data_IF_704128934891
#
_entry.id   IF_704128934891
#
_cell.length_a   1.000
_cell.length_b   1.000
_cell.length_c   1.000
_cell.angle_alpha   90.00
_cell.angle_beta   90.00
_cell.angle_gamma   90.00
#
_symmetry.space_group_name_H-M   'P 1'
#
loop_
_entity.id
_entity.type
_entity.pdbx_description
1 polymer ?
#
# COMPACT_ATOMS: atom_id res chain seq x y z
N UNK A 1 24.90 18.69 43.16
CA UNK A 1 24.79 17.19 43.10
C UNK A 1 25.32 16.30 43.42
N UNK A 2 24.60 14.99 44.15
CA UNK A 2 24.91 13.91 44.66
C UNK A 2 25.70 13.06 43.57
N UNK A 3 27.24 12.46 43.96
CA UNK A 3 27.26 10.96 43.53
C UNK A 3 25.75 10.24 42.64
N UNK A 4 25.24 10.15 43.22
CA UNK A 4 23.96 9.36 42.97
C UNK A 4 23.38 10.10 42.12
N UNK A 5 23.01 11.27 41.92
CA UNK A 5 22.17 11.69 40.91
C UNK A 5 23.05 12.21 39.78
N UNK A 6 24.30 12.48 39.69
CA UNK A 6 24.63 11.83 38.81
C UNK A 6 25.28 10.36 37.44
N UNK A 7 24.50 9.30 38.45
CA UNK A 7 24.61 8.17 38.14
C UNK A 7 23.52 7.91 37.54
N UNK A 8 22.44 8.46 37.88
CA UNK A 8 20.67 8.21 37.31
C UNK A 8 20.72 9.44 36.17
N UNK A 9 21.58 10.47 35.98
CA UNK A 9 21.69 11.49 34.57
C UNK A 9 22.14 10.14 33.40
N UNK A 10 23.42 9.79 33.79
CA UNK A 10 24.28 8.67 33.20
C UNK A 10 23.45 7.79 32.33
N UNK A 11 22.75 6.97 33.85
CA UNK A 11 21.72 6.17 32.97
C UNK A 11 20.55 6.17 31.97
N UNK A 12 20.18 7.28 32.11
CA UNK A 12 19.25 7.96 31.40
C UNK A 12 19.11 8.61 30.12
N UNK A 13 20.81 9.40 30.01
CA UNK A 13 21.18 9.69 28.45
C UNK A 13 21.92 8.58 27.89
N UNK A 14 22.51 7.06 28.66
CA UNK A 14 22.70 5.62 27.94
C UNK A 14 21.35 5.26 27.71
N UNK A 15 20.19 5.11 28.34
CA UNK A 15 19.20 4.87 27.73
C UNK A 15 18.33 4.76 27.07
N UNK A 16 18.38 6.39 26.63
CA UNK A 16 17.64 7.37 26.05
C UNK A 16 18.81 7.10 24.06
N UNK A 17 20.00 6.98 24.29
CA UNK A 17 20.77 7.01 23.23
C UNK A 17 20.20 5.57 22.84
N UNK A 18 20.15 4.45 23.31
CA UNK A 18 20.50 3.19 23.18
C UNK A 18 18.74 3.11 22.62
N UNK A 19 17.91 3.39 23.17
CA UNK A 19 16.21 3.62 22.43
C UNK A 19 16.52 4.24 21.37
N UNK A 20 17.06 5.47 21.14
CA UNK A 20 17.20 5.94 19.78
C UNK A 20 17.95 4.89 18.94
N UNK A 21 18.96 4.32 18.90
CA UNK A 21 19.64 3.60 18.07
C UNK A 21 18.57 2.15 17.65
N UNK A 22 18.04 1.27 18.88
CA UNK A 22 16.91 0.83 18.27
C UNK A 22 16.14 1.23 17.87
N UNK A 23 15.43 2.25 17.42
CA UNK A 23 14.38 2.69 16.75
C UNK A 23 14.73 3.38 15.15
N UNK A 24 15.80 3.95 15.01
CA UNK A 24 16.50 4.39 14.13
C UNK A 24 17.32 3.24 13.12
N UNK A 25 18.19 2.25 13.74
CA UNK A 25 18.67 1.62 13.18
C UNK A 25 17.83 0.12 13.10
N UNK A 26 16.70 0.26 13.23
CA UNK A 26 15.48 -1.40 13.06
C UNK A 26 14.84 -1.08 11.32
N UNK A 27 14.89 0.45 10.91
CA UNK A 27 14.45 0.65 9.51
C UNK A 27 15.11 0.12 8.18
N UNK A 28 14.49 -1.06 7.64
CA UNK A 28 15.71 -1.39 6.78
C UNK A 28 15.76 0.07 5.49
N UNK A 29 16.91 -0.57 5.31
CA UNK A 29 17.06 0.07 3.96
C UNK A 29 16.93 -0.06 3.07
N UNK A 30 16.95 1.25 1.61
CA UNK A 30 15.93 0.95 0.39
C UNK A 30 16.94 -0.21 -0.57
N UNK A 31 17.82 -0.60 0.18
CA UNK A 31 19.00 -1.48 -0.58
C UNK A 31 18.39 -2.79 -0.07
N UNK A 32 18.23 -3.09 1.25
CA UNK A 32 17.48 -4.40 1.65
C UNK A 32 16.23 -4.49 1.56
N UNK A 33 15.11 -3.42 0.95
CA UNK A 33 13.87 -3.52 0.51
C UNK A 33 13.87 -4.34 -0.76
N UNK A 34 14.92 -3.34 -1.61
CA UNK A 34 14.90 -4.00 -3.01
C UNK A 34 15.27 -5.39 -3.29
N UNK A 35 16.32 -5.77 -2.01
CA UNK A 35 16.82 -7.54 -2.32
C UNK A 35 15.40 -8.29 -1.58
N UNK A 36 14.50 -8.13 -0.96
CA UNK A 36 13.59 -8.36 -0.02
C UNK A 36 12.60 -8.74 -0.90
N UNK A 37 12.58 -8.05 -2.16
CA UNK A 37 11.18 -8.07 -3.46
C UNK A 37 11.63 -8.72 -4.22
N UNK A 38 12.72 -8.99 -4.80
CA UNK A 38 13.42 -9.23 -5.67
C UNK A 38 13.54 -11.01 -5.91
N UNK A 39 12.87 -11.51 -7.15
CA UNK A 39 12.63 -11.14 -8.13
C UNK A 39 11.26 -10.44 -8.32
N UNK A 40 10.58 -10.71 -7.03
CA UNK A 40 9.11 -10.48 -7.79
C UNK A 40 8.43 -9.34 -7.85
N UNK A 41 8.91 -8.25 -7.42
CA UNK A 41 8.68 -6.77 -7.61
C UNK A 41 9.91 -5.84 -7.81
N UNK A 42 10.15 -4.66 -8.39
CA UNK A 42 10.90 -3.57 -8.39
C UNK A 42 10.02 -2.65 -7.99
N UNK A 43 11.10 -2.27 -6.83
CA UNK A 43 11.31 -0.64 -6.03
C UNK A 43 11.55 0.27 -6.86
N UNK A 44 10.80 1.40 -7.12
CA UNK A 44 11.63 2.58 -7.85
C UNK A 44 12.30 3.82 -6.52
N UNK A 45 13.01 4.43 -6.24
CA UNK A 45 13.61 5.12 -5.23
C UNK A 45 12.77 6.22 -5.53
N UNK A 46 12.31 6.98 -6.75
CA UNK A 46 12.26 8.20 -7.17
C UNK A 46 10.81 8.23 -7.07
N UNK A 47 10.20 8.64 -6.03
CA UNK A 47 8.61 8.79 -6.28
C UNK A 47 8.46 9.84 -7.29
N UNK A 48 7.44 9.89 -8.16
CA UNK A 48 6.89 10.81 -8.60
C UNK A 48 5.60 11.10 -8.68
N UNK A 49 5.16 12.30 -8.37
CA UNK A 49 3.97 12.94 -8.43
C UNK A 49 2.36 12.47 -9.44
N UNK A 50 2.15 11.54 -9.35
CA UNK A 50 1.19 11.28 -10.43
C UNK A 50 -0.36 11.38 -10.54
N UNK A 51 -0.95 11.58 -9.29
CA UNK A 51 -2.27 11.90 -8.72
C UNK A 51 -3.22 12.52 -9.35
N UNK A 52 -2.66 13.76 -10.00
CA UNK A 52 -3.21 14.81 -10.45
C UNK A 52 -3.41 14.94 -11.68
N UNK A 53 -2.09 13.26 -12.73
CA UNK A 53 -2.49 13.24 -13.93
C UNK A 53 -3.02 12.18 -14.49
N UNK A 54 -3.85 11.45 -13.29
CA UNK A 54 -4.34 9.98 -13.23
C UNK A 54 -6.00 9.84 -13.12
N UNK A 55 -6.47 10.27 -14.58
CA UNK A 55 -7.88 10.10 -14.80
C UNK A 55 -8.54 8.77 -14.86
N UNK A 56 -9.40 8.56 -14.20
CA UNK A 56 -10.35 7.16 -14.26
C UNK A 56 -11.75 7.87 -15.20
N UNK A 57 -12.71 6.76 -15.46
CA UNK A 57 -14.29 6.48 -15.40
C UNK A 57 -14.16 5.87 -14.25
N UNK A 58 -15.12 6.08 -13.06
CA UNK A 58 -15.91 5.22 -12.91
C UNK A 58 -16.60 3.74 -13.08
N UNK A 59 -17.00 3.15 -12.18
CA UNK A 59 -18.39 1.77 -12.97
C UNK A 59 -19.55 2.96 -13.20
N UNK A 60 -20.36 3.85 -12.37
CA UNK A 60 -21.10 4.80 -13.02
C UNK A 60 -20.79 5.53 -14.12
N UNK A 61 -19.92 5.83 -15.19
CA UNK A 61 -19.50 6.23 -16.07
C UNK A 61 -19.12 7.45 -15.58
N UNK A 62 -18.78 8.16 -14.31
CA UNK A 62 -18.31 9.31 -13.95
C UNK A 62 -16.68 9.89 -14.17
N UNK A 63 -16.32 10.76 -14.42
CA UNK A 63 -14.76 10.91 -14.52
C UNK A 63 -14.66 10.61 -12.84
N UNK A 64 -13.13 10.27 -12.42
CA UNK A 64 -12.44 10.11 -11.58
C UNK A 64 -11.29 10.46 -11.30
N UNK A 65 -10.31 10.83 -10.23
CA UNK A 65 -8.88 10.87 -9.97
C UNK A 65 -8.68 10.00 -9.08
N UNK A 66 -7.54 9.57 -9.46
CA UNK A 66 -7.13 8.34 -7.79
C UNK A 66 -6.58 9.21 -6.92
N UNK A 67 -6.60 10.49 -6.65
CA UNK A 67 -6.50 10.90 -5.36
C UNK A 67 -7.71 10.90 -4.53
N UNK A 68 -9.20 11.19 -5.41
CA UNK A 68 -10.34 10.75 -4.80
C UNK A 68 -10.61 9.48 -4.47
N UNK A 69 -10.20 8.21 -5.18
CA UNK A 69 -9.99 7.04 -4.90
C UNK A 69 -9.58 6.83 -3.74
N UNK A 70 -8.16 7.01 -3.62
CA UNK A 70 -7.11 6.63 -2.52
C UNK A 70 -7.50 7.53 -1.26
N UNK A 71 -7.81 8.92 -1.31
CA UNK A 71 -8.27 9.23 0.01
C UNK A 71 -7.24 9.28 0.77
N UNK A 72 -6.15 9.96 0.43
CA UNK A 72 -4.27 9.81 0.95
C UNK A 72 -3.99 8.56 1.68
N UNK A 73 -4.56 7.66 1.10
CA UNK A 73 -3.78 5.90 1.08
C UNK A 73 -2.94 5.94 0.51
N UNK A 74 -2.22 5.13 0.56
CA UNK A 74 -1.41 3.68 -0.59
C UNK A 74 -2.40 3.38 -1.70
N UNK A 75 -2.21 3.08 -2.59
CA UNK A 75 -3.10 2.44 -3.85
C UNK A 75 -2.16 1.47 -4.25
N UNK A 76 -2.95 0.46 -4.55
CA UNK A 76 -2.54 -0.59 -4.92
C UNK A 76 -3.29 -0.32 -6.35
N UNK A 77 -2.85 -0.28 -7.51
CA UNK A 77 -3.78 -0.54 -8.90
C UNK A 77 -3.46 -2.31 -9.49
N UNK A 78 -4.58 -2.72 -9.91
CA UNK A 78 -4.19 -3.65 -10.33
C UNK A 78 -5.35 -3.89 -11.86
N UNK A 79 -4.31 -3.92 -12.74
CA UNK A 79 -4.72 -3.50 -13.81
C UNK A 79 -5.62 -5.47 -14.66
N UNK A 80 -6.73 -5.41 -14.76
CA UNK A 80 -7.37 -6.78 -15.42
C UNK A 80 -8.86 -6.34 -16.05
N UNK A 81 -9.66 -7.39 -15.98
CA UNK A 81 -10.46 -7.14 -16.77
C UNK A 81 -11.49 -7.74 -16.70
N UNK A 82 -12.91 -7.47 -16.57
CA UNK A 82 -14.23 -8.32 -15.20
C UNK A 82 -14.36 -9.75 -16.34
N UNK A 83 -14.53 -9.79 -17.62
CA UNK A 83 -14.44 -11.00 -18.15
C UNK A 83 -13.14 -12.04 -17.96
N UNK A 84 -12.53 -11.92 -17.52
CA UNK A 84 -11.24 -12.24 -17.57
C UNK A 84 -11.62 -14.00 -16.78
N UNK A 85 -11.72 -14.89 -17.45
CA UNK A 85 -11.96 -16.42 -17.11
C UNK A 85 -11.03 -16.80 -15.94
N UNK A 86 -10.18 -16.68 -15.87
CA UNK A 86 -8.69 -17.31 -14.75
C UNK A 86 -8.15 -16.30 -13.83
N UNK A 87 -7.16 -15.53 -14.85
CA UNK A 87 -5.65 -15.12 -13.85
C UNK A 87 -6.47 -13.89 -12.67
N UNK A 88 -7.22 -13.22 -13.33
CA UNK A 88 -7.55 -11.75 -12.36
C UNK A 88 -8.65 -12.35 -10.92
N UNK A 89 -9.62 -13.59 -11.05
CA UNK A 89 -10.42 -14.02 -10.15
C UNK A 89 -8.92 -14.70 -9.07
N UNK A 90 -8.15 -15.31 -9.80
CA UNK A 90 -7.15 -15.95 -8.96
C UNK A 90 -6.12 -14.64 -8.23
N UNK A 91 -6.18 -13.98 -8.87
CA UNK A 91 -4.83 -12.58 -8.51
C UNK A 91 -5.38 -11.90 -7.86
N UNK A 92 -7.13 -11.34 -7.71
CA UNK A 92 -7.76 -10.71 -6.70
C UNK A 92 -7.86 -11.26 -5.23
N UNK A 93 -8.06 -12.90 -5.59
CA UNK A 93 -8.55 -13.21 -4.09
C UNK A 93 -7.04 -13.71 -3.43
N UNK A 94 -5.82 -13.58 -4.19
CA UNK A 94 -4.32 -13.47 -3.63
C UNK A 94 -4.17 -12.07 -2.80
N UNK A 95 -4.51 -11.41 -3.56
CA UNK A 95 -4.67 -9.56 -3.07
C UNK A 95 -5.67 -9.64 -1.85
N UNK A 96 -6.84 -9.94 -1.80
CA UNK A 96 -7.56 -9.91 -0.63
C UNK A 96 -7.25 -10.78 0.48
N UNK A 97 -6.62 -12.08 0.40
CA UNK A 97 -6.01 -12.47 1.64
C UNK A 97 -4.68 -11.74 2.17
N UNK A 98 -3.33 -11.35 1.36
CA UNK A 98 -2.95 -10.62 1.49
C UNK A 98 -3.57 -9.09 2.48
N UNK A 99 -4.67 -8.51 1.93
CA UNK A 99 -5.17 -7.43 2.59
C UNK A 99 -5.67 -7.76 3.77
N UNK A 100 -6.12 -8.61 4.13
CA UNK A 100 -6.48 -9.32 5.74
C UNK A 100 -5.74 -9.79 6.09
N UNK A 101 -4.44 -10.05 6.20
CA UNK A 101 -3.33 -10.20 6.83
C UNK A 101 -2.19 -9.14 7.06
N UNK A 102 -2.84 -7.71 6.71
CA UNK A 102 -2.21 -6.58 7.02
C UNK A 102 -2.89 -6.51 8.35
N UNK A 103 -1.61 -5.60 8.85
CA UNK A 103 -1.92 -5.27 10.44
C UNK A 103 -2.28 -3.61 9.93
N UNK A 104 -2.51 -2.90 8.91
CA UNK A 104 -2.70 -1.49 8.84
C UNK A 104 -3.62 -1.70 7.45
N UNK A 105 -4.49 -2.33 7.48
CA UNK A 105 -5.18 -2.42 6.02
C UNK A 105 -5.92 -1.10 5.88
N UNK A 106 -5.89 -0.36 6.74
CA UNK A 106 -7.02 1.15 6.69
C UNK A 106 -6.13 2.10 5.89
N UNK A 107 -4.58 1.80 5.52
CA UNK A 107 -3.85 2.74 5.20
C UNK A 107 -3.68 2.38 3.28
N UNK A 108 -4.05 1.34 3.28
CA UNK A 108 -4.18 0.64 1.42
C UNK A 108 -5.43 0.85 1.38
N UNK A 109 -5.65 1.70 -0.17
CA UNK A 109 -6.56 0.94 -0.73
C UNK A 109 -6.26 0.08 -2.28
N UNK A 110 -7.02 -0.62 -2.39
CA UNK A 110 -7.35 -1.45 -3.76
C UNK A 110 -8.03 -1.10 -4.50
N UNK A 111 -7.33 -0.54 -5.83
CA UNK A 111 -8.02 0.30 -6.56
C UNK A 111 -8.10 -1.05 -8.12
N UNK A 112 -9.11 -1.76 -8.38
CA UNK A 112 -9.16 -2.52 -9.88
C UNK A 112 -9.36 -1.33 -11.00
N UNK A 113 -8.59 -1.52 -12.03
CA UNK A 113 -8.35 -0.57 -13.28
C UNK A 113 -9.00 -2.01 -14.17
N UNK A 114 -9.88 -1.30 -14.72
CA UNK A 114 -10.20 -2.44 -15.96
C UNK A 114 -9.50 -1.77 -17.32
N UNK A 115 -8.99 -3.10 -17.98
CA UNK A 115 -8.35 -2.46 -19.32
C UNK A 115 -8.66 -2.75 -20.85
N UNK A 116 -10.71 -3.33 -20.35
CA UNK A 116 -11.54 -3.28 -21.25
C UNK A 116 -12.62 -2.83 -21.30
N UNK A 117 -12.93 -1.26 -20.89
CA UNK A 117 -13.77 -0.29 -20.06
C UNK A 117 -15.00 -0.66 -21.03
N UNK A 118 -14.62 -0.84 -23.10
CA UNK A 118 -16.21 -0.87 -23.22
C UNK A 118 -17.27 -2.15 -22.89
N UNK A 119 -16.18 -3.50 -22.11
CA UNK A 119 -17.24 -4.27 -21.70
C UNK A 119 -17.38 -4.58 -20.23
N UNK A 120 -17.06 -3.63 -19.61
CA UNK A 120 -16.65 -3.87 -18.00
C UNK A 120 -17.23 -2.63 -17.03
N UNK A 121 -17.99 -1.47 -18.13
CA UNK A 121 -18.34 -0.19 -17.33
C UNK A 121 -20.10 -1.04 -16.78
N UNK A 122 -20.28 -0.74 -15.48
CA UNK A 122 -21.69 -1.06 -14.99
C UNK A 122 -21.21 -2.53 -14.50
N UNK A 123 -19.97 -3.10 -14.26
CA UNK A 123 -19.67 -4.53 -14.13
C UNK A 123 -18.64 -4.61 -12.70
N UNK A 124 -17.53 -3.51 -12.97
CA UNK A 124 -16.79 -3.33 -11.94
C UNK A 124 -16.73 -3.43 -10.03
N UNK A 125 -17.60 -2.57 -9.75
CA UNK A 125 -18.09 -2.93 -8.24
C UNK A 125 -18.78 -4.30 -8.19
N UNK A 126 -19.15 -5.35 -8.69
CA UNK A 126 -19.73 -6.24 -8.74
C UNK A 126 -18.57 -7.41 -8.60
N UNK A 127 -17.67 -6.66 -9.76
CA UNK A 127 -16.72 -7.56 -9.66
C UNK A 127 -15.88 -7.59 -9.19
N UNK A 128 -14.97 -6.67 -8.74
CA UNK A 128 -14.16 -6.37 -7.52
C UNK A 128 -14.81 -6.89 -6.26
N UNK A 129 -16.17 -6.00 -5.53
CA UNK A 129 -16.50 -6.17 -4.61
C UNK A 129 -17.15 -7.86 -3.62
N UNK A 130 -16.66 -8.86 -4.98
CA UNK A 130 -16.98 -10.19 -4.88
C UNK A 130 -16.18 -10.70 -4.36
N UNK A 131 -14.89 -9.75 -4.65
CA UNK A 131 -13.58 -10.25 -3.36
C UNK A 131 -13.33 -9.77 -1.87
N UNK A 132 -13.31 -8.45 -2.10
CA UNK A 132 -13.77 -7.88 -1.39
C UNK A 132 -14.51 -6.64 -1.06
N UNK A 133 -15.60 -5.97 -0.55
CA UNK A 133 -16.43 -5.00 -0.71
C UNK A 133 -15.82 -3.28 -0.37
N UNK A 134 -14.06 -3.32 -0.18
CA UNK A 134 -13.01 -2.61 0.40
C UNK A 134 -12.67 -2.16 -1.39
N UNK A 135 -12.80 -3.00 -2.11
CA UNK A 135 -11.80 -2.92 -3.44
C UNK A 135 -12.27 -2.17 -4.57
#
# INVERSE_FOLDING_TARGET
MTKKNKLYVLLLVVLSVAVSFFYYGAKPSMKELKSSVAPAASLYPEARSISDKLNFINDASADTHLSEVAQGKWALLYFGYASCPDICPIDLSKINLTYQLMDNQEKLQVVFVSVDPGRDIGRLDQFAGAFNPSF
#
